data_IF_826123666543
#
_entry.id   IF_826123666543
#
_cell.length_a   1.000
_cell.length_b   1.000
_cell.length_c   1.000
_cell.angle_alpha   90.00
_cell.angle_beta   90.00
_cell.angle_gamma   90.00
#
_symmetry.space_group_name_H-M   'P 1'
#
loop_
_entity.id
_entity.type
_entity.pdbx_description
1 polymer ?
#
# COMPACT_ATOMS: atom_id res chain seq x y z
N UNK A 1 17.99 -5.10 3.28
CA UNK A 1 17.12 -5.91 4.12
C UNK A 1 17.15 -5.74 5.80
N UNK A 2 16.22 -5.86 6.25
CA UNK A 2 16.27 -5.78 7.41
C UNK A 2 16.34 -6.70 8.31
N UNK A 3 16.96 -7.24 9.54
CA UNK A 3 16.84 -7.95 10.58
C UNK A 3 15.70 -8.15 11.43
N UNK A 4 14.50 -7.42 11.22
CA UNK A 4 13.68 -7.52 11.90
C UNK A 4 12.83 -8.67 12.08
N UNK A 5 12.40 -9.92 12.97
CA UNK A 5 11.88 -10.79 12.74
C UNK A 5 10.32 -10.68 12.52
N UNK A 6 9.11 -11.45 11.63
CA UNK A 6 8.35 -11.37 11.39
C UNK A 6 7.25 -12.22 12.45
N UNK A 7 6.69 -11.78 12.84
CA UNK A 7 5.34 -12.28 14.42
C UNK A 7 4.11 -12.40 13.62
N UNK A 8 3.77 -13.41 13.29
CA UNK A 8 2.01 -13.87 13.11
C UNK A 8 1.17 -13.85 14.21
N UNK A 9 -0.33 -12.61 14.70
CA UNK A 9 -0.78 -12.59 15.34
C UNK A 9 -2.45 -13.19 14.61
N UNK A 10 -3.24 -12.88 15.38
CA UNK A 10 -4.79 -13.52 15.44
C UNK A 10 -5.20 -12.17 14.35
N UNK A 11 -6.22 -12.76 13.51
CA UNK A 11 -7.02 -11.73 12.65
C UNK A 11 -7.96 -11.09 13.00
N UNK A 12 -8.21 -10.02 13.15
CA UNK A 12 -9.16 -8.51 13.54
C UNK A 12 -10.39 -9.22 12.80
N UNK A 13 -11.73 -9.42 13.81
CA UNK A 13 -13.22 -10.05 13.64
C UNK A 13 -13.37 -9.07 12.01
N UNK A 14 -13.26 -8.07 11.99
CA UNK A 14 -13.64 -7.15 11.08
C UNK A 14 -12.70 -6.73 9.42
N UNK A 15 -11.53 -7.71 9.65
CA UNK A 15 -11.30 -7.19 8.60
C UNK A 15 -11.42 -7.83 7.18
N UNK A 16 -11.63 -7.60 6.45
CA UNK A 16 -12.26 -8.63 5.16
C UNK A 16 -10.75 -9.26 4.62
N UNK A 17 -11.78 -10.37 4.01
CA UNK A 17 -10.22 -11.37 3.77
C UNK A 17 -9.31 -10.37 1.62
N UNK A 18 -9.99 -9.82 1.19
CA UNK A 18 -9.95 -9.33 0.26
C UNK A 18 -10.74 -8.44 -0.56
N UNK A 19 -9.87 -7.08 -0.66
CA UNK A 19 -10.42 -6.31 -1.40
C UNK A 19 -10.05 -5.80 -2.84
N UNK A 20 -10.43 -5.47 -4.01
CA UNK A 20 -10.31 -5.61 -4.81
C UNK A 20 -11.23 -4.39 -5.84
N UNK A 21 -11.21 -3.28 -6.11
CA UNK A 21 -11.91 -2.25 -6.36
C UNK A 21 -12.14 -2.50 -7.59
N UNK A 22 -13.24 -2.33 -8.54
CA UNK A 22 -13.93 -1.63 -9.93
C UNK A 22 -13.65 -0.66 -9.98
N UNK A 23 -12.50 -0.40 -10.83
CA UNK A 23 -12.81 1.26 -11.13
C UNK A 23 -13.22 1.91 -12.73
N UNK A 24 -13.67 0.64 -13.14
CA UNK A 24 -14.43 1.28 -14.13
C UNK A 24 -15.33 2.71 -14.29
N UNK A 25 -16.11 3.21 -13.17
CA UNK A 25 -16.35 4.55 -13.55
C UNK A 25 -15.23 5.29 -12.93
N UNK A 26 -14.69 5.18 -12.78
CA UNK A 26 -13.08 6.32 -12.26
C UNK A 26 -12.45 6.67 -13.89
N UNK A 27 -12.85 5.82 -14.77
CA UNK A 27 -11.97 5.19 -16.17
C UNK A 27 -12.93 6.52 -17.19
N UNK A 28 -14.50 5.71 -16.94
CA UNK A 28 -15.44 6.12 -17.67
C UNK A 28 -15.40 7.51 -17.80
N UNK A 29 -15.89 8.33 -16.62
CA UNK A 29 -16.33 9.40 -16.39
C UNK A 29 -14.94 10.49 -16.16
N UNK A 30 -14.23 9.91 -15.54
CA UNK A 30 -13.15 10.38 -15.37
C UNK A 30 -11.72 10.55 -16.23
N UNK A 31 -11.40 9.92 -16.96
CA UNK A 31 -10.67 9.32 -17.87
C UNK A 31 -9.59 8.82 -16.93
N UNK A 32 -9.83 8.62 -15.57
CA UNK A 32 -8.94 8.46 -14.74
C UNK A 32 -8.13 6.72 -14.33
N UNK A 33 -7.10 6.69 -14.03
CA UNK A 33 -6.63 5.11 -13.99
C UNK A 33 -5.48 5.19 -12.67
N UNK A 34 -4.81 4.66 -11.90
CA UNK A 34 -3.54 4.67 -11.10
C UNK A 34 -2.56 4.32 -12.23
N UNK A 35 -1.37 5.53 -11.98
CA UNK A 35 -0.25 5.40 -13.27
C UNK A 35 1.02 4.96 -12.54
N UNK A 36 1.29 4.73 -10.83
CA UNK A 36 1.85 4.49 -10.04
C UNK A 36 2.16 3.15 -9.82
N UNK A 37 2.79 1.80 -10.21
CA UNK A 37 2.74 0.50 -9.92
C UNK A 37 3.28 0.51 -8.49
N UNK A 38 2.93 -0.93 -8.05
CA UNK A 38 2.98 -0.72 -6.65
C UNK A 38 4.47 -1.15 -5.93
N UNK A 39 5.33 -2.01 -6.52
CA UNK A 39 6.91 -1.68 -6.42
C UNK A 39 7.38 0.04 -6.54
N UNK A 40 6.78 0.57 -7.57
CA UNK A 40 7.67 1.83 -7.45
C UNK A 40 6.77 2.96 -6.03
N UNK A 41 5.77 2.33 -5.84
CA UNK A 41 4.75 3.07 -4.90
C UNK A 41 5.38 2.72 -3.74
N UNK A 42 6.22 1.23 -3.28
CA UNK A 42 6.59 0.97 -1.77
C UNK A 42 7.83 1.54 -1.89
N UNK A 43 8.80 1.44 -3.07
CA UNK A 43 9.99 2.08 -3.12
C UNK A 43 10.27 3.66 -2.61
N UNK A 44 9.36 4.51 -3.13
CA UNK A 44 9.50 5.82 -2.62
C UNK A 44 8.75 5.99 -1.69
N UNK A 45 7.82 5.49 -0.98
CA UNK A 45 7.71 5.21 0.66
C UNK A 45 8.40 4.97 1.46
N UNK A 46 9.18 3.69 1.02
CA UNK A 46 10.59 3.44 2.05
C UNK A 46 11.55 4.50 2.34
N UNK A 47 11.57 4.94 1.25
CA UNK A 47 12.63 6.14 0.61
C UNK A 47 12.49 7.47 1.25
N UNK A 48 11.34 7.69 1.85
CA UNK A 48 10.50 9.02 2.71
C UNK A 48 10.30 8.38 3.93
N UNK A 49 10.48 7.70 4.34
CA UNK A 49 10.69 7.08 5.87
C UNK A 49 12.02 7.18 6.03
N UNK A 50 12.84 6.71 4.92
CA UNK A 50 14.69 6.76 5.60
C UNK A 50 15.36 8.55 5.52
N UNK A 51 14.05 9.09 4.96
CA UNK A 51 14.73 10.53 4.84
C UNK A 51 14.06 10.90 6.20
N UNK A 52 13.02 10.86 6.86
CA UNK A 52 12.20 11.50 7.93
C UNK A 52 12.47 10.13 9.24
N UNK A 53 13.39 10.09 9.47
CA UNK A 53 14.14 9.17 10.73
C UNK A 53 12.82 9.36 12.16
N UNK A 54 12.41 10.94 12.12
CA UNK A 54 11.69 11.40 13.28
C UNK A 54 9.99 11.05 13.45
N UNK A 55 9.74 10.70 12.09
CA UNK A 55 8.57 10.08 11.87
C UNK A 55 7.97 8.36 12.87
N UNK A 56 9.15 7.88 13.08
CA UNK A 56 9.26 6.68 13.47
C UNK A 56 9.64 6.18 15.02
#
# INVERSE_FOLDING_TARGET
RSDSEIVFIDRPTDDPTVRQPDITLARTELGWEPTVGFEAGLERTIEWFRSHPEVG
#
